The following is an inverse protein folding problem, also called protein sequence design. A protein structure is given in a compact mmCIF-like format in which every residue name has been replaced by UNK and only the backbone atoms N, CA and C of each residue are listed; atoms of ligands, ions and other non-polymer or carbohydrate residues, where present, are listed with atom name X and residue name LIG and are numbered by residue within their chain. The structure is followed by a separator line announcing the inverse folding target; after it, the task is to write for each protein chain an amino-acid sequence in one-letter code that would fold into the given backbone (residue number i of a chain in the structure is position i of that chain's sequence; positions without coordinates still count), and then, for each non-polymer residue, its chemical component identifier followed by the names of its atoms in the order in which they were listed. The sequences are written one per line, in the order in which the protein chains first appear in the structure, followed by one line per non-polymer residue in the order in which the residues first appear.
data_IF_485744687317
#
_entry.id   IF_485744687317
#
_cell.length_a   1.000
_cell.length_b   1.000
_cell.length_c   1.000
_cell.angle_alpha   90.00
_cell.angle_beta   90.00
_cell.angle_gamma   90.00
#
_symmetry.space_group_name_H-M   'P 1'
#
loop_
_entity.id
_entity.type
_entity.pdbx_description
1 polymer ?
#
# COMPACT_ATOMS: atom_id res chain seq x y z
N UNK A 1 -2.87 -4.14 -12.64
CA UNK A 1 -1.89 -4.46 -11.94
C UNK A 1 -0.46 -4.41 -12.61
N UNK A 2 -0.09 -5.68 -12.96
CA UNK A 2 1.39 -5.60 -13.98
C UNK A 2 1.95 -4.88 -14.94
N UNK A 3 0.96 -3.86 -15.81
CA UNK A 3 0.93 -2.96 -16.73
C UNK A 3 1.63 -1.69 -15.29
N UNK A 4 1.04 -1.77 -14.17
CA UNK A 4 0.76 -0.33 -13.10
C UNK A 4 2.31 -0.83 -12.38
N UNK A 5 2.73 -2.05 -12.59
CA UNK A 5 4.11 -1.97 -12.09
C UNK A 5 4.95 -1.44 -13.23
N UNK A 6 5.34 -1.62 -14.70
CA UNK A 6 6.04 -1.02 -15.59
C UNK A 6 5.90 0.07 -15.48
N UNK A 7 4.42 1.00 -15.23
CA UNK A 7 4.82 1.92 -14.95
C UNK A 7 4.96 3.47 -14.02
N UNK A 8 5.52 2.41 -13.19
CA UNK A 8 6.49 2.41 -12.09
C UNK A 8 7.29 2.44 -11.96
N UNK A 9 8.14 2.04 -12.74
CA UNK A 9 9.73 1.52 -13.83
C UNK A 9 9.86 0.36 -13.10
N UNK A 10 9.29 -0.56 -11.83
CA UNK A 10 9.83 -1.77 -11.36
C UNK A 10 9.56 -2.97 -12.59
N UNK A 11 11.01 -3.13 -13.12
CA UNK A 11 11.40 -4.34 -14.07
C UNK A 11 12.93 -4.85 -14.02
N UNK A 12 12.91 -4.80 -12.94
CA UNK A 12 14.16 -4.92 -12.26
C UNK A 12 14.10 -5.84 -11.19
N UNK A 13 14.65 -7.06 -10.28
CA UNK A 13 14.45 -8.23 -9.23
C UNK A 13 14.99 -6.88 -8.22
N UNK A 14 14.06 -6.97 -7.28
CA UNK A 14 14.33 -6.24 -6.19
C UNK A 14 13.20 -5.25 -6.18
N UNK A 15 12.86 -4.09 -7.41
CA UNK A 15 11.95 -3.31 -7.39
C UNK A 15 10.51 -3.90 -6.66
N UNK A 16 10.20 -3.04 -5.83
CA UNK A 16 8.92 -3.47 -5.09
C UNK A 16 7.97 -1.96 -5.38
N UNK A 17 6.88 -2.20 -5.47
CA UNK A 17 5.90 -1.32 -6.06
C UNK A 17 4.21 -1.50 -5.08
N UNK A 18 3.97 -0.38 -4.74
CA UNK A 18 2.53 -0.80 -3.97
C UNK A 18 1.62 -0.06 -4.98
N UNK A 19 0.20 -0.75 -5.15
CA UNK A 19 -0.70 -0.72 -6.33
C UNK A 19 -1.64 -0.22 -5.46
N UNK A 20 -1.94 1.35 -5.04
CA UNK A 20 -2.78 1.82 -4.10
C UNK A 20 -4.22 2.00 -5.18
N UNK A 21 -5.52 1.17 -4.62
CA UNK A 21 -6.50 1.29 -5.12
C UNK A 21 -7.41 0.87 -4.05
N UNK A 22 -8.85 0.45 -4.82
CA UNK A 22 -10.21 -0.55 -3.82
C UNK A 22 -9.21 -1.39 -2.61
N UNK A 23 -8.34 -2.24 -3.37
CA UNK A 23 -7.24 -2.84 -2.31
C UNK A 23 -6.04 -2.20 -2.44
N UNK A 24 -4.68 -2.72 -1.57
CA UNK A 24 -3.51 -2.33 -2.08
C UNK A 24 -2.85 -3.48 -2.21
N UNK A 25 -2.06 -4.04 -3.35
CA UNK A 25 -1.19 -4.84 -3.80
C UNK A 25 0.18 -4.31 -2.92
N UNK A 26 1.33 -5.32 -2.78
CA UNK A 26 2.35 -5.02 -2.23
C UNK A 26 3.27 -5.98 -3.25
N UNK A 27 4.10 -5.99 -4.10
CA UNK A 27 4.56 -6.44 -4.92
C UNK A 27 6.19 -6.17 -5.24
N UNK A 28 6.90 -7.19 -5.51
CA UNK A 28 8.29 -7.38 -5.57
C UNK A 28 8.67 -8.18 -6.88
N UNK A 29 9.38 -7.32 -7.30
CA UNK A 29 9.80 -8.15 -8.97
C UNK A 29 10.78 -9.14 -8.32
N UNK A 30 10.81 -10.56 -9.07
CA UNK A 30 11.59 -11.33 -8.62
C UNK A 30 12.32 -11.86 -10.10
N UNK A 31 13.31 -13.10 -9.98
CA UNK A 31 14.19 -12.99 -10.82
C UNK A 31 13.60 -14.54 -11.19
N UNK A 32 13.10 -15.11 -10.41
CA UNK A 32 12.39 -16.76 -10.61
C UNK A 32 11.40 -16.73 -9.79
N UNK A 33 10.34 -17.51 -9.89
CA UNK A 33 9.38 -17.44 -8.97
C UNK A 33 9.44 -18.30 -7.73
N UNK A 34 9.04 -17.31 -6.48
CA UNK A 34 9.67 -17.76 -5.29
C UNK A 34 8.14 -17.77 -4.52
N UNK A 35 8.24 -18.97 -3.78
CA UNK A 35 7.08 -19.28 -2.99
C UNK A 35 7.21 -19.63 -1.70
N UNK A 36 6.44 -18.94 -0.51
CA UNK A 36 6.44 -18.31 0.74
C UNK A 36 6.28 -20.18 1.47
N UNK A 37 6.52 -20.50 2.10
CA UNK A 37 6.99 -21.90 2.51
C UNK A 37 5.64 -22.27 3.56
N UNK A 38 5.32 -21.44 4.25
CA UNK A 38 4.09 -20.95 4.67
C UNK A 38 2.68 -20.79 3.86
N UNK A 39 2.65 -20.36 2.31
CA UNK A 39 1.82 -20.20 1.55
C UNK A 39 1.10 -19.01 1.91
N UNK A 40 1.64 -17.81 3.02
CA UNK A 40 1.25 -16.68 3.45
C UNK A 40 0.77 -15.57 1.98
N UNK A 41 1.58 -15.71 0.67
CA UNK A 41 1.67 -14.62 -0.23
C UNK A 41 1.40 -15.34 -1.38
N UNK A 42 1.10 -14.74 -2.98
CA UNK A 42 0.98 -15.80 -3.71
C UNK A 42 2.05 -14.88 -4.84
N UNK A 43 2.65 -15.71 -5.79
CA UNK A 43 3.50 -15.51 -7.11
C UNK A 43 2.72 -15.65 -8.40
N UNK A 44 2.93 -14.59 -8.74
CA UNK A 44 2.09 -14.25 -10.43
C UNK A 44 3.83 -13.88 -11.28
N UNK A 45 3.28 -14.30 -12.57
CA UNK A 45 3.88 -14.00 -13.70
C UNK A 45 4.08 -12.54 -13.49
N UNK A 46 5.41 -11.88 -14.05
CA UNK A 46 5.16 -10.52 -14.54
C UNK A 46 4.72 -10.18 -16.39
N UNK A 47 4.53 -8.91 -16.27
CA UNK A 47 4.30 -8.93 -17.57
C UNK A 47 5.14 -9.32 -18.52
N UNK A 48 6.61 -8.85 -17.75
CA UNK A 48 8.09 -8.93 -19.01
C UNK A 48 8.56 -10.51 -18.77
N UNK A 49 9.15 -11.31 -19.86
CA UNK A 49 9.31 -12.62 -19.90
C UNK A 49 10.64 -12.45 -18.91
N UNK A 50 10.31 -13.93 -18.45
CA UNK A 50 11.25 -14.10 -17.77
C UNK A 50 11.44 -13.42 -15.75
N UNK A 51 10.24 -12.56 -15.40
CA UNK A 51 10.49 -11.90 -14.50
C UNK A 51 9.03 -12.59 -13.73
N UNK A 52 9.05 -12.28 -12.66
CA UNK A 52 8.02 -13.13 -11.62
C UNK A 52 7.66 -11.79 -10.74
N UNK A 53 7.02 -11.76 -9.99
CA UNK A 53 6.45 -11.12 -8.96
C UNK A 53 5.64 -12.23 -7.67
N UNK A 54 6.61 -11.27 -6.71
CA UNK A 54 5.72 -11.97 -5.20
C UNK A 54 4.78 -11.04 -4.54
N UNK A 55 3.69 -11.40 -3.90
CA UNK A 55 2.38 -10.23 -3.84
C UNK A 55 2.27 -10.62 -2.65
N UNK A 56 2.41 -9.75 -1.37
CA UNK A 56 1.62 -9.91 -0.49
C UNK A 56 0.54 -8.64 -0.87
N UNK A 57 -0.37 -8.69 0.12
CA UNK A 57 -1.87 -7.58 0.42
C UNK A 57 -2.26 -6.91 1.31
N UNK A 58 -2.39 -5.86 1.29
CA UNK A 58 -2.39 -4.77 2.68
C UNK A 58 -4.22 -4.67 2.70
N UNK A 59 -4.83 -5.38 1.49
CA UNK A 59 -6.36 -5.54 1.85
C UNK A 59 -7.34 -4.49 1.63
N UNK A 60 -7.88 -3.89 1.93
CA UNK A 60 -9.22 -3.38 1.48
C UNK A 60 -8.90 -1.83 1.83
N UNK A 61 -7.90 -1.31 1.52
CA UNK A 61 -7.28 -0.06 2.25
C UNK A 61 -8.17 1.44 1.62
N UNK A 62 -8.08 1.24 0.63
CA UNK A 62 -9.02 2.20 -0.44
C UNK A 62 -10.71 2.48 -0.16
N UNK A 63 -11.28 0.99 -0.22
CA UNK A 63 -12.28 0.80 0.53
C UNK A 63 -12.93 1.03 1.71
N UNK A 64 -12.56 1.07 2.70
CA UNK A 64 -12.29 1.59 4.76
C UNK A 64 -12.02 3.49 3.98
N UNK A 65 -11.36 3.81 3.35
CA UNK A 65 -11.35 5.39 3.38
C UNK A 65 -13.12 5.95 2.48
N UNK A 66 -12.86 5.15 1.35
CA UNK A 66 -14.77 5.57 0.91
C UNK A 66 -16.28 5.22 1.69
N UNK A 67 -15.60 3.76 2.79
CA UNK A 67 -16.58 4.02 3.61
C UNK A 67 -16.88 4.92 4.55
N UNK A 68 -15.63 5.69 5.38
CA UNK A 68 -15.63 7.02 5.79
C UNK A 68 -16.58 7.90 5.61
N UNK A 69 -16.22 7.72 4.11
CA UNK A 69 -16.99 9.19 3.18
C UNK A 69 -18.31 8.61 3.16
N UNK A 70 -18.70 7.63 2.98
CA UNK A 70 -20.48 7.51 2.70
C UNK A 70 -21.18 7.30 3.84
N UNK A 71 -20.37 6.92 5.02
CA UNK A 71 -21.15 6.43 6.51
C UNK A 71 -20.74 7.30 7.25
N UNK A 72 -19.73 7.88 7.48
CA UNK A 72 -18.79 8.82 8.69
C UNK A 72 -19.00 10.78 8.45
N UNK A 73 -18.90 10.76 6.73
CA UNK A 73 -19.41 12.52 6.15
C UNK A 73 -20.45 12.33 5.78
N UNK A 74 -21.32 11.43 5.01
CA UNK A 74 -22.41 11.00 4.36
C UNK A 74 -22.17 12.28 2.82
N UNK A 75 -21.12 12.25 2.61
CA UNK A 75 -20.86 12.98 1.25
C UNK A 75 -20.31 11.96 -0.09
N UNK A 76 -21.56 11.40 -0.66
CA UNK A 76 -21.32 10.58 -1.77
C UNK A 76 -21.10 11.42 -3.11
N UNK A 77 -22.01 12.60 -3.41
CA UNK A 77 -21.99 13.07 -4.30
C UNK A 77 -20.73 14.18 -4.70
N UNK A 78 -19.77 14.73 -3.60
CA UNK A 78 -19.01 15.57 -3.65
C UNK A 78 -17.77 15.58 -4.26
N UNK A 79 -17.49 16.09 -5.07
CA UNK A 79 -16.65 16.13 -6.14
C UNK A 79 -14.60 16.01 -5.82
N UNK A 80 -15.11 17.08 -4.60
CA UNK A 80 -13.82 16.91 -3.83
C UNK A 80 -13.89 16.89 -2.46
N UNK A 81 -14.82 15.81 -2.31
CA UNK A 81 -14.75 14.69 -1.15
C UNK A 81 -13.67 14.32 -0.41
N UNK A 82 -12.58 14.05 -1.61
CA UNK A 82 -11.45 13.17 -1.03
C UNK A 82 -10.24 14.26 -0.55
N UNK A 83 -10.65 15.44 -1.24
CA UNK A 83 -9.73 17.05 -0.90
C UNK A 83 -10.00 16.82 0.40
N UNK A 84 -11.01 17.40 0.68
CA UNK A 84 -11.65 17.08 2.17
C UNK A 84 -11.63 16.74 3.30
N UNK A 85 -11.44 15.23 2.99
CA UNK A 85 -10.93 14.07 3.87
C UNK A 85 -9.42 13.78 4.16
N UNK A 86 -8.38 14.73 2.98
CA UNK A 86 -7.13 14.65 3.29
C UNK A 86 -6.61 15.78 3.91
N UNK A 87 -7.69 16.81 3.92
CA UNK A 87 -7.46 17.76 4.25
C UNK A 87 -7.67 17.77 6.56
N UNK A 88 -8.58 17.28 6.38
CA UNK A 88 -9.33 16.33 8.04
C UNK A 88 -8.12 15.53 8.16
N UNK A 89 -7.60 14.94 7.38
CA UNK A 89 -6.73 14.08 8.10
C UNK A 89 -5.88 14.52 8.45
N UNK A 90 -5.34 15.58 7.56
CA UNK A 90 -4.17 16.37 8.15
C UNK A 90 -3.81 17.24 9.09
N UNK A 91 -5.00 17.76 9.83
CA UNK A 91 -4.96 18.87 11.21
C UNK A 91 -5.00 17.38 12.08
N UNK A 92 -4.83 16.37 12.10
CA UNK A 92 -4.77 15.52 12.81
C UNK A 92 -3.24 15.04 13.32
N UNK A 93 -2.81 15.00 14.42
CA UNK A 93 -1.45 14.73 14.35
C UNK A 93 -1.15 13.17 14.19
N UNK A 94 0.22 12.83 13.72
CA UNK A 94 1.28 11.79 14.07
C UNK A 94 0.43 10.96 14.90
N UNK A 95 -0.04 9.24 14.68
CA UNK A 95 -0.65 8.44 16.05
C UNK A 95 -2.46 8.96 15.99
N UNK A 96 -2.96 10.18 15.46
CA UNK A 96 -4.55 10.06 15.41
C UNK A 96 -5.24 10.47 16.80
N UNK A 97 -4.29 11.27 17.60
CA UNK A 97 -4.61 11.96 18.94
C UNK A 97 -5.27 9.83 19.91
N UNK A 98 -4.44 9.09 19.24
CA UNK A 98 -4.73 7.99 19.84
C UNK A 98 -5.61 6.58 19.42
N UNK A 99 -6.72 7.13 18.75
CA UNK A 99 -7.30 6.60 17.56
C UNK A 99 -6.66 5.75 16.81
N UNK A 100 -7.17 4.36 16.92
CA UNK A 100 -7.01 3.37 15.88
C UNK A 100 -7.64 2.28 15.18
N UNK A 101 -7.44 2.15 13.80
CA UNK A 101 -8.83 1.19 13.07
C UNK A 101 -8.23 0.26 12.88
N UNK A 102 -8.92 -0.90 12.80
CA UNK A 102 -8.51 -2.21 12.09
C UNK A 102 -9.77 -3.26 11.25
N UNK A 103 -10.02 -1.76 10.34
CA UNK A 103 -11.26 -2.14 9.68
C UNK A 103 -10.70 -1.80 8.06
N UNK A 104 -10.49 -3.15 7.69
CA UNK A 104 -10.23 -3.56 5.54
C UNK A 104 -8.45 -3.41 5.49
N UNK A 105 -7.97 -3.10 6.15
CA UNK A 105 -6.56 -3.13 6.20
C UNK A 105 -6.55 -4.50 6.78
N UNK A 106 -5.28 -5.39 6.01
CA UNK A 106 -4.50 -6.93 6.64
C UNK A 106 -3.02 -7.23 6.40
N UNK A 107 -2.83 -8.21 6.93
CA UNK A 107 -1.91 -9.03 6.57
C UNK A 107 -1.99 -9.79 6.01
N UNK A 108 -1.75 -9.77 4.41
CA UNK A 108 -2.16 -11.17 3.64
C UNK A 108 -2.01 -12.85 4.35
N UNK A 109 -2.64 -13.35 4.05
CA UNK A 109 -2.18 -14.79 4.27
C UNK A 109 -3.18 -15.61 3.23
N UNK A 110 -2.33 -16.20 2.51
CA UNK A 110 -3.11 -17.54 1.38
C UNK A 110 -3.47 -18.87 2.02
N UNK A 111 -2.65 -18.87 2.61
CA UNK A 111 -2.26 -20.19 3.50
C UNK A 111 -3.56 -20.91 3.98
N UNK A 112 -4.12 -21.64 4.75
CA UNK A 112 -5.12 -22.39 5.46
C UNK A 112 -5.24 -21.88 6.43
N UNK A 113 -6.65 -21.74 7.01
CA UNK A 113 -7.99 -21.60 6.09
C UNK A 113 -7.96 -20.58 5.46
N UNK A 114 -8.05 -20.77 3.60
CA UNK A 114 -7.75 -20.30 2.61
C UNK A 114 -8.50 -19.07 2.49
N UNK A 115 -8.12 -17.62 2.54
CA UNK A 115 -9.47 -16.50 2.45
C UNK A 115 -9.98 -16.30 3.50
N UNK A 116 -8.93 -16.24 4.63
CA UNK A 116 -9.54 -15.64 6.45
C UNK A 116 -9.70 -14.15 5.39
N UNK A 117 -10.74 -13.40 5.03
CA UNK A 117 -11.11 -12.64 4.53
C UNK A 117 -10.44 -11.00 5.32
N UNK A 118 -11.44 -9.72 5.33
CA UNK A 118 -11.16 -9.12 6.04
C UNK A 118 -11.76 -9.63 7.80
N UNK A 119 -11.04 -10.19 8.59
CA UNK A 119 -11.04 -11.40 9.47
C UNK A 119 -10.02 -11.06 10.65
N UNK A 120 -10.02 -10.72 11.68
CA UNK A 120 -9.38 -10.50 12.70
C UNK A 120 -10.38 -12.27 13.43
N UNK A 121 -9.01 -13.28 12.93
CA UNK A 121 -8.97 -14.67 13.56
C UNK A 121 -9.99 -14.99 12.60
N UNK A 122 -10.86 -16.00 12.63
CA UNK A 122 -12.21 -16.82 11.67
C UNK A 122 -13.44 -16.20 11.57
N UNK A 123 -13.80 -15.14 12.32
CA UNK A 123 -14.65 -13.95 12.22
C UNK A 123 -14.83 -12.47 10.97
N UNK A 124 -16.11 -12.66 10.34
CA UNK A 124 -15.58 -10.97 9.77
C UNK A 124 -15.97 -9.90 10.54
N UNK A 125 -14.70 -8.79 10.31
CA UNK A 125 -14.54 -7.97 11.25
C UNK A 125 -15.88 -6.80 11.06
N UNK A 126 -16.38 -6.57 12.70
CA UNK A 126 -17.01 -5.62 12.83
C UNK A 126 -16.46 -4.83 12.15
N UNK A 127 -16.77 -3.19 11.91
CA UNK A 127 -15.57 -2.14 11.70
C UNK A 127 -15.05 -1.86 13.17
N UNK A 128 -13.81 -2.09 13.53
CA UNK A 128 -13.42 -1.68 15.23
C UNK A 128 -12.25 -0.56 15.51
N UNK A 129 -13.06 0.10 16.25
CA UNK A 129 -11.90 1.66 16.61
C UNK A 129 -11.69 1.36 18.03
N UNK A 130 -10.49 1.84 18.03
CA UNK A 130 -10.48 1.72 19.52
C UNK A 130 -9.25 2.70 20.12
N UNK A 131 -8.77 3.20 21.65
CA UNK A 131 -7.90 3.91 21.68
C UNK A 131 -8.89 5.02 22.59
N UNK A 132 -8.24 6.28 21.90
CA UNK A 132 -9.77 7.67 22.95
C UNK A 132 -10.94 7.48 22.14
N UNK A 133 -11.89 7.95 23.13
CA UNK A 133 -13.22 7.59 23.20
C UNK A 133 -13.61 9.88 22.80
N UNK A 134 -12.55 10.72 22.64
CA UNK A 134 -13.11 11.87 22.05
C UNK A 134 -11.74 12.06 21.14
N UNK A 135 -12.37 11.93 19.80
CA UNK A 135 -12.04 12.28 18.55
C UNK A 135 -12.66 12.52 17.41
N UNK A 136 -12.04 13.30 16.78
CA UNK A 136 -13.00 14.16 15.69
C UNK A 136 -12.79 13.07 14.49
N UNK A 137 -13.60 14.01 13.27
CA UNK A 137 -13.83 13.69 12.02
C UNK A 137 -12.37 13.18 11.27
N UNK A 138 -11.74 14.50 11.59
CA UNK A 138 -9.51 14.54 11.12
C UNK A 138 -9.44 13.20 11.58
N UNK A 139 -9.07 12.79 13.30
CA UNK A 139 -8.03 11.74 13.59
C UNK A 139 -8.60 10.72 13.21
N UNK A 140 -9.86 10.26 12.72
CA UNK A 140 -10.66 9.36 12.38
C UNK A 140 -10.11 8.99 11.06
N UNK A 141 -9.86 9.93 10.08
CA UNK A 141 -9.71 10.30 8.74
C UNK A 141 -8.18 9.87 8.62
N UNK A 142 -7.25 10.30 9.26
CA UNK A 142 -5.96 10.37 9.83
C UNK A 142 -5.52 8.56 10.67
N UNK A 143 -6.53 8.18 11.20
CA UNK A 143 -6.42 7.02 11.87
C UNK A 143 -6.18 5.94 10.24
N UNK A 144 -7.02 5.96 9.87
CA UNK A 144 -7.29 5.46 8.72
C UNK A 144 -6.31 4.83 7.95
N UNK A 145 -5.75 6.46 7.15
CA UNK A 145 -4.52 6.48 6.22
C UNK A 145 -3.43 5.70 6.97
N UNK A 146 -3.31 6.11 8.43
CA UNK A 146 -2.43 5.45 9.21
C UNK A 146 -2.20 3.93 9.33
N UNK A 147 -3.28 3.22 9.87
CA UNK A 147 -3.64 1.46 9.43
C UNK A 147 -3.72 1.07 8.16
N UNK A 148 -4.36 1.81 7.14
CA UNK A 148 -3.45 1.24 5.74
C UNK A 148 -2.15 1.36 5.51
N UNK A 149 -1.17 2.36 6.13
CA UNK A 149 0.28 2.18 5.93
C UNK A 149 0.65 1.65 6.65
N UNK A 150 0.35 1.27 7.56
CA UNK A 150 0.47 -0.19 8.44
C UNK A 150 0.81 -1.39 8.14
N UNK A 151 -0.76 -1.44 7.55
CA UNK A 151 -0.43 -2.63 6.71
C UNK A 151 0.08 -3.25 5.21
N UNK A 152 0.48 -1.63 4.91
CA UNK A 152 1.63 -1.98 3.61
C UNK A 152 2.89 -2.55 4.41
N UNK A 153 3.10 -1.54 5.16
CA UNK A 153 4.81 -1.88 6.15
C UNK A 153 4.62 -3.63 6.32
N UNK A 154 3.64 -3.83 7.09
CA UNK A 154 3.44 -5.38 7.36
C UNK A 154 3.47 -6.44 6.27
N UNK A 155 3.21 -5.99 5.17
CA UNK A 155 2.81 -6.91 4.08
C UNK A 155 4.61 -6.92 3.23
N UNK A 156 5.23 -5.59 3.40
CA UNK A 156 6.31 -5.22 2.65
C UNK A 156 7.66 -6.17 3.37
N UNK A 157 7.09 -6.09 4.59
CA UNK A 157 8.18 -6.82 6.02
C UNK A 157 8.10 -8.53 5.86
N UNK A 158 6.80 -8.78 5.51
CA UNK A 158 6.69 -10.23 5.25
C UNK A 158 7.31 -10.84 3.47
N UNK A 159 7.02 -10.04 2.53
CA UNK A 159 8.12 -10.29 1.33
C UNK A 159 9.33 -9.82 2.03
N UNK A 160 9.78 -9.13 2.28
CA UNK A 160 11.51 -8.86 2.62
C UNK A 160 11.55 -10.39 3.66
N UNK A 161 11.22 -10.80 4.83
CA UNK A 161 11.46 -12.37 4.85
C UNK A 161 11.66 -13.21 4.30
N UNK A 162 10.66 -13.10 3.00
CA UNK A 162 10.52 -14.88 2.38
C UNK A 162 11.47 -14.43 1.47
N UNK A 163 12.07 -13.03 0.73
CA UNK A 163 13.11 -13.24 -0.20
C UNK A 163 14.91 -13.05 0.67
N UNK A 164 14.64 -12.86 1.97
CA UNK A 164 15.74 -12.46 2.92
C UNK A 164 16.52 -11.50 2.41
N UNK A 165 15.99 -10.45 1.77
CA UNK A 165 16.86 -8.93 1.83
C UNK A 165 15.70 -8.01 1.86
N UNK A 166 16.43 -7.18 2.54
CA UNK A 166 15.40 -5.52 2.80
C UNK A 166 15.73 -5.09 1.70
N UNK A 167 14.03 -4.43 1.31
CA UNK A 167 13.55 -3.10 0.08
C UNK A 167 14.59 -1.57 0.89
N UNK A 168 14.94 -1.55 -0.11
CA UNK A 168 15.59 0.32 0.01
C UNK A 168 15.09 1.74 -0.74
N UNK A 169 14.38 0.94 -1.28
CA UNK A 169 13.15 1.97 -2.45
C UNK A 169 11.76 1.22 -2.45
N UNK A 170 10.64 2.29 -2.63
CA UNK A 170 9.18 1.66 -3.08
C UNK A 170 8.64 2.50 -3.89
N UNK A 171 7.87 2.03 -5.12
CA UNK A 171 7.24 2.73 -5.93
C UNK A 171 5.99 2.82 -5.29
N UNK A 172 4.57 3.81 -5.94
CA UNK A 172 3.23 4.01 -5.32
C UNK A 172 2.94 4.92 -6.61
N UNK A 173 1.85 3.82 -6.78
CA UNK A 173 0.78 4.18 -7.61
C UNK A 173 -0.87 3.65 -7.75
N UNK A 174 -1.45 4.43 -7.98
CA UNK A 174 -3.23 3.91 -7.99
C UNK A 174 -3.91 4.75 -7.69
N UNK A 175 -4.94 4.71 -7.39
CA UNK A 175 -5.94 5.90 -7.09
C UNK A 175 -5.31 6.52 -5.61
N UNK A 176 -4.80 5.76 -4.56
CA UNK A 176 -4.61 6.47 -3.67
C UNK A 176 -3.11 7.22 -3.38
N UNK A 177 -2.29 7.01 -4.33
CA UNK A 177 -0.79 7.82 -4.67
C UNK A 177 -1.30 8.93 -4.97
N UNK A 178 -2.25 9.90 -5.26
CA UNK A 178 -2.93 10.90 -5.62
C UNK A 178 -2.69 11.78 -4.62
N UNK A 179 -3.11 10.95 -3.25
CA UNK A 179 -3.14 12.09 -1.92
C UNK A 179 -1.70 12.69 -1.61
N UNK A 180 -1.03 13.34 -1.50
CA UNK A 180 0.16 14.18 -1.10
C UNK A 180 0.24 13.51 0.57
N UNK A 181 -0.66 13.78 1.73
CA UNK A 181 -0.59 13.36 2.78
C UNK A 181 -0.80 11.82 2.66
N UNK A 182 -0.82 10.81 2.15
CA UNK A 182 -1.53 9.72 2.39
C UNK A 182 0.57 9.26 1.93
N UNK A 183 1.30 9.66 0.71
CA UNK A 183 2.50 9.50 0.21
C UNK A 183 3.25 9.85 1.64
N UNK A 184 3.25 10.60 2.35
CA UNK A 184 3.87 11.47 3.31
C UNK A 184 3.99 10.35 4.17
N UNK A 185 2.93 10.02 4.83
CA UNK A 185 2.77 9.06 5.89
C UNK A 185 3.25 7.70 5.58
N UNK A 186 2.68 7.26 4.57
CA UNK A 186 3.39 5.64 3.77
C UNK A 186 4.99 5.64 4.06
N UNK A 187 5.63 7.05 3.06
CA UNK A 187 6.48 6.99 3.01
C UNK A 187 7.34 6.98 4.82
N UNK A 188 6.93 7.56 5.68
CA UNK A 188 7.34 7.71 7.22
C UNK A 188 7.08 6.44 8.09
N UNK A 189 6.07 5.79 7.84
CA UNK A 189 5.49 4.87 8.14
C UNK A 189 6.68 3.34 7.75
N UNK A 190 6.92 3.09 6.24
CA UNK A 190 8.09 2.65 5.88
C UNK A 190 9.29 3.04 6.22
N UNK A 191 9.86 4.49 6.58
CA UNK A 191 10.88 4.77 6.83
C UNK A 191 11.85 4.95 5.33
N UNK A 192 11.34 4.69 4.07
CA UNK A 192 12.16 4.42 2.77
C UNK A 192 11.61 5.53 2.18
N UNK A 193 12.87 5.75 1.05
CA UNK A 193 12.20 6.88 -0.18
C UNK A 193 11.38 6.35 -1.01
N UNK A 194 9.74 7.18 -0.94
CA UNK A 194 8.62 6.33 -1.45
C UNK A 194 8.49 7.60 -3.33
N UNK A 195 8.25 6.69 -4.27
CA UNK A 195 8.66 7.23 -5.55
C UNK A 195 7.10 7.09 -6.06
N UNK A 196 6.77 8.29 -6.47
CA UNK A 196 5.40 8.32 -6.74
C UNK A 196 5.96 8.80 -8.44
N UNK A 197 4.96 8.62 -9.62
CA UNK A 197 4.83 8.29 -11.13
C UNK A 197 4.39 10.07 -11.28
N UNK A 198 5.27 11.04 -11.87
CA UNK A 198 4.26 11.99 -12.61
C UNK A 198 2.76 12.12 -13.01
N UNK A 199 2.69 10.66 -13.99
CA UNK A 199 1.38 10.67 -14.56
C UNK A 199 0.90 9.87 -13.68
N UNK A 200 -0.47 10.16 -13.88
CA UNK A 200 -0.63 9.12 -12.25
C UNK A 200 -1.43 7.88 -13.17
N UNK A 201 -1.80 7.87 -14.38
CA UNK A 201 -2.23 6.68 -14.48
C UNK A 201 -1.15 5.82 -15.44
N UNK A 202 -0.41 5.01 -14.08
CA UNK A 202 0.80 4.07 -14.35
C UNK A 202 0.58 3.06 -15.36
N UNK A 203 -0.98 2.50 -14.69
CA UNK A 203 -1.22 1.33 -15.79
C UNK A 203 -1.48 2.15 -17.20
N UNK A 204 -1.69 2.60 -17.26
CA UNK A 204 -2.16 3.16 -19.14
C UNK A 204 -0.44 3.50 -19.46
N UNK A 205 0.34 4.19 -19.17
CA UNK A 205 2.36 4.33 -19.12
C UNK A 205 2.42 2.60 -19.17
N UNK A 206 1.99 1.86 -18.44
CA UNK A 206 2.78 0.51 -18.59
C UNK A 206 2.62 -0.02 -19.69
N UNK A 207 1.04 0.48 -20.05
CA UNK A 207 0.67 -0.68 -21.18
C UNK A 207 1.08 0.19 -22.53
N UNK A 208 1.16 1.65 -22.84
CA UNK A 208 2.03 2.32 -23.53
C UNK A 208 3.39 1.86 -23.48
N UNK A 209 4.08 1.25 -22.56
CA UNK A 209 5.18 1.26 -22.78
C UNK A 209 5.65 -0.73 -23.48
N UNK A 210 4.44 -2.04 -23.07
CA UNK A 210 4.03 -2.77 -23.83
C UNK A 210 4.18 -2.41 -25.19
N UNK A 211 3.51 -1.82 -25.89
CA UNK A 211 3.38 -1.59 -27.01
C UNK A 211 4.24 -0.90 -27.56
N UNK A 212 4.89 0.21 -27.20
CA UNK A 212 6.11 0.52 -27.73
C UNK A 212 7.48 -0.79 -27.64
N UNK A 213 7.60 -0.94 -26.99
CA UNK A 213 8.55 -2.19 -27.17
C UNK A 213 8.28 -3.80 -28.20
N UNK A 214 6.53 -3.78 -28.12
CA UNK A 214 5.80 -4.99 -29.10
C UNK A 214 6.51 -4.45 -30.44
N UNK A 215 5.71 -3.18 -30.47
CA UNK A 215 6.11 -2.74 -31.97
C UNK A 215 7.34 -2.33 -32.26
N UNK A 216 8.62 -2.64 -31.62
CA UNK A 216 9.98 -2.32 -32.01
C UNK A 216 10.15 -1.31 -31.92
N UNK A 217 9.73 -0.38 -31.16
CA UNK A 217 10.25 1.34 -31.22
C UNK A 217 11.13 1.20 -29.99
N UNK A 218 10.91 0.44 -28.95
CA UNK A 218 12.76 0.37 -28.16
C UNK A 218 12.55 -1.31 -28.14
N UNK A 219 13.84 -1.65 -28.22
CA UNK A 219 14.62 -2.92 -28.20
C UNK A 219 14.30 -3.71 -26.98
N UNK A 220 13.88 -3.00 -25.80
CA UNK A 220 13.12 -3.91 -24.65
C UNK A 220 13.00 -2.77 -23.29
N UNK A 221 12.30 -3.29 -22.22
CA UNK A 221 11.51 -2.50 -21.33
C UNK A 221 12.83 -1.53 -20.48
N UNK A 222 14.00 -1.90 -20.29
CA UNK A 222 14.68 -1.05 -19.60
C UNK A 222 14.88 -0.17 -20.44
N UNK A 223 14.93 0.50 -21.37
CA UNK A 223 15.09 1.42 -22.24
C UNK A 223 13.81 2.05 -22.33
N UNK A 224 12.83 2.09 -22.75
CA UNK A 224 11.46 2.37 -22.68
C UNK A 224 10.72 2.95 -21.20
N UNK A 225 11.28 2.29 -20.15
CA UNK A 225 10.97 2.75 -18.67
C UNK A 225 11.64 4.24 -18.73
N UNK A 226 13.03 4.35 -18.97
CA UNK A 226 13.52 5.49 -18.53
C UNK A 226 13.54 6.52 -19.57
N UNK A 227 12.58 6.18 -20.53
CA UNK A 227 12.43 7.49 -21.40
C UNK A 227 10.61 7.55 -21.21
N UNK A 228 10.29 6.79 -20.58
CA UNK A 228 8.88 6.77 -20.88
C UNK A 228 8.25 7.27 -19.45
N UNK A 229 8.96 6.68 -18.43
CA UNK A 229 8.11 7.52 -16.62
C UNK A 229 9.06 8.33 -16.29
N UNK A 230 8.36 9.35 -16.02
CA UNK A 230 8.50 10.30 -15.21
C UNK A 230 8.29 10.21 -13.91
N UNK A 231 9.37 10.26 -12.99
CA UNK A 231 8.70 9.95 -11.29
C UNK A 231 8.82 11.54 -10.47
N UNK A 232 8.45 11.86 -9.81
CA UNK A 232 8.66 13.04 -8.90
C UNK A 232 9.72 13.04 -8.21
N UNK A 233 9.63 13.70 -7.24
CA UNK A 233 11.13 14.04 -6.41
C UNK A 233 10.43 12.37 -5.03
N UNK A 234 11.19 12.38 -4.94
CA UNK A 234 11.09 11.36 -3.76
C UNK A 234 10.04 11.60 -2.52
N UNK A 235 9.32 11.06 -1.90
CA UNK A 235 8.79 11.45 -0.22
C UNK A 235 9.50 11.11 0.36
N UNK A 236 10.59 11.59 1.32
CA UNK A 236 11.33 11.21 2.23
C UNK A 236 10.95 12.06 3.47
N UNK A 237 10.96 11.00 4.24
CA UNK A 237 10.49 11.19 5.55
C UNK A 237 11.74 11.64 6.11
N UNK A 238 11.40 13.18 7.52
CA UNK A 238 12.29 13.51 8.83
C UNK A 238 12.25 12.04 9.37
N UNK A 239 13.69 11.63 9.65
CA UNK A 239 13.96 10.90 10.66
C UNK A 239 13.16 10.71 11.61
N UNK A 240 13.10 11.48 12.95
CA UNK A 240 12.00 11.33 13.97
C UNK A 240 10.49 11.24 14.00
N UNK A 241 9.98 11.57 12.52
CA UNK A 241 8.77 11.44 12.08
C UNK A 241 8.49 9.82 11.85
N UNK A 242 10.00 9.50 11.11
CA UNK A 242 9.85 7.82 10.60
C UNK A 242 10.11 6.99 12.20
N UNK A 243 11.06 7.68 13.01
CA UNK A 243 11.02 6.83 14.35
C UNK A 243 9.47 6.70 14.99
N UNK A 244 9.03 8.07 15.09
CA UNK A 244 7.81 7.84 15.56
C UNK A 244 6.94 6.66 15.34
N UNK A 245 6.61 6.92 13.95
CA UNK A 245 5.71 6.11 13.15
C UNK A 245 5.80 4.58 13.23
N UNK A 246 7.64 4.47 12.95
CA UNK A 246 7.54 2.81 13.75
C UNK A 246 7.26 2.35 15.42
N UNK A 247 7.02 3.43 15.97
CA UNK A 247 6.53 3.22 17.49
C UNK A 247 5.01 2.47 17.17
N UNK A 248 4.27 3.65 16.64
CA UNK A 248 2.87 3.35 16.15
C UNK A 248 2.56 2.25 15.57
N UNK A 249 3.66 1.98 14.60
CA UNK A 249 3.48 0.27 14.01
C UNK A 249 3.07 -0.85 14.69
N UNK A 250 4.64 -0.82 15.24
CA UNK A 250 5.05 -1.93 16.69
C UNK A 250 3.56 -1.95 17.25
N UNK A 251 2.91 -1.42 17.93
CA UNK A 251 1.80 -0.86 18.82
C UNK A 251 0.49 -2.00 17.95
N UNK A 252 0.61 -0.92 16.97
CA UNK A 252 -1.03 -1.40 16.15
C UNK A 252 -0.51 -2.93 15.49
N UNK A 253 0.62 -3.23 14.79
CA UNK A 253 0.70 -5.23 15.04
C UNK A 253 0.71 -5.64 15.89
N UNK A 254 1.00 -5.48 17.45
CA UNK A 254 0.65 -5.97 18.19
C UNK A 254 -0.83 -6.29 18.69
N UNK A 255 -1.42 -5.02 18.82
CA UNK A 255 -3.05 -4.89 18.85
C UNK A 255 -3.90 -6.01 18.04
N UNK A 256 -3.26 -5.84 16.29
CA UNK A 256 -3.79 -6.78 15.42
C UNK A 256 -3.57 -8.05 15.94
N UNK A 257 -2.71 -8.34 16.21
CA UNK A 257 -2.13 -10.39 16.50
C UNK A 257 -3.04 -10.25 17.84
N UNK A 258 -3.25 -9.73 18.71
CA UNK A 258 -4.13 -9.89 19.87
C UNK A 258 -5.78 -9.85 19.74
N UNK A 259 -5.84 -8.91 18.70
CA UNK A 259 -7.58 -9.17 18.23
C UNK A 259 -7.59 -10.56 17.30
N UNK A 260 -6.60 -10.93 16.62
CA UNK A 260 -7.06 -12.31 16.14
C UNK A 260 -6.74 -12.99 16.29
N UNK A 261 -6.30 -13.10 17.98
CA UNK A 261 -6.49 -14.56 18.76
C UNK A 261 -7.72 -14.40 19.47
N UNK A 262 -8.20 -14.03 19.78
CA UNK A 262 -9.70 -13.55 20.55
C UNK A 262 -10.90 -13.62 19.84
N UNK A 263 -10.45 -13.88 18.70
CA UNK A 263 -11.72 -13.85 17.65
C UNK A 263 -11.39 -15.71 16.97
#
# INVERSE_FOLDING_TARGET
TQCGLIGCGAVNPGDVVIVGGTTTPVQMVTEKPVFDKLGRTWTNMHAIEGRWLLESNAGRTGWVYRWFRDNVLCQKSSPRVYETMNALAAESAPGSNGVRVYMGPHVFNAGPPYWKGDTLGDAPVPPTILGSSKFTRGDLARAILEANCYAVRANLEQLNEIIGRKTSRVGFCGGNSKAKIWNEIQSAVLGLPLFVPRERDATAVGASICAAVGAGIYKGFGKAVREMVHMEEPFVADPALAKRYDELYHSWIETRRRLSGVL
#
